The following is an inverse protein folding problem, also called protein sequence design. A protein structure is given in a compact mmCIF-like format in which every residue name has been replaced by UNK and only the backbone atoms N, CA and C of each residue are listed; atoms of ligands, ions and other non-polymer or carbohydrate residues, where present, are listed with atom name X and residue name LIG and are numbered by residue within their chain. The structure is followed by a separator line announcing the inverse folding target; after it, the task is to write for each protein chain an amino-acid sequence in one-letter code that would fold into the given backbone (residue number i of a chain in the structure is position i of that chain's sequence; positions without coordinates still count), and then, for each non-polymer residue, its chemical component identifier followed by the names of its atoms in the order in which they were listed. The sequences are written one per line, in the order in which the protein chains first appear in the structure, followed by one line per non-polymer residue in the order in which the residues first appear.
data_IF_568208354636
#
_entry.id   IF_568208354636
#
_cell.length_a   1.000
_cell.length_b   1.000
_cell.length_c   1.000
_cell.angle_alpha   90.00
_cell.angle_beta   90.00
_cell.angle_gamma   90.00
#
_symmetry.space_group_name_H-M   'P 1'
#
loop_
_entity.id
_entity.type
_entity.pdbx_description
1 polymer ?
#
# COMPACT_ATOMS: atom_id res chain seq x y z
N UNK A 1 6.66 -26.30 60.78
CA UNK A 1 5.99 -26.62 59.97
C UNK A 1 6.72 -26.00 58.90
N UNK A 2 7.15 -26.55 57.98
CA UNK A 2 8.34 -26.83 56.73
C UNK A 2 8.26 -25.57 55.95
N UNK A 3 9.31 -24.73 55.76
CA UNK A 3 9.49 -23.87 54.93
C UNK A 3 9.25 -24.02 53.21
N UNK A 4 9.33 -25.32 53.05
CA UNK A 4 8.84 -26.10 51.65
C UNK A 4 7.38 -25.94 51.57
N UNK A 5 7.03 -25.91 52.24
CA UNK A 5 5.16 -25.93 52.26
C UNK A 5 4.48 -24.72 52.33
N UNK A 6 5.21 -23.85 52.84
CA UNK A 6 5.08 -22.06 52.74
C UNK A 6 5.03 -22.12 51.25
N UNK A 7 6.23 -22.24 51.10
CA UNK A 7 6.79 -21.57 49.50
C UNK A 7 5.80 -22.13 48.41
N UNK A 8 5.61 -23.34 48.69
CA UNK A 8 4.40 -24.12 47.43
C UNK A 8 3.18 -23.74 47.68
N UNK A 9 2.69 -23.61 48.96
CA UNK A 9 1.24 -22.33 49.00
C UNK A 9 1.29 -21.03 48.13
N UNK A 10 2.39 -20.40 48.75
CA UNK A 10 2.57 -18.97 47.59
C UNK A 10 2.44 -18.97 46.28
N UNK A 11 3.33 -20.38 45.95
CA UNK A 11 3.44 -20.40 44.37
C UNK A 11 2.20 -20.81 43.90
N UNK A 12 1.64 -21.47 44.35
CA UNK A 12 0.22 -22.17 43.87
C UNK A 12 -0.72 -20.42 44.15
N UNK A 13 -0.98 -19.66 45.32
CA UNK A 13 -1.69 -18.55 45.35
C UNK A 13 -2.06 -17.63 44.24
N UNK A 14 -0.27 -17.33 43.73
CA UNK A 14 0.61 -16.89 42.91
C UNK A 14 -0.45 -17.02 41.67
N UNK A 15 -0.04 -18.32 40.67
CA UNK A 15 -0.57 -19.06 39.68
C UNK A 15 -1.95 -19.09 39.50
N UNK A 16 -2.92 -19.51 40.60
CA UNK A 16 -4.38 -19.15 41.10
C UNK A 16 -5.15 -18.03 40.60
N UNK A 17 -4.14 -16.63 41.01
CA UNK A 17 -4.64 -15.26 40.73
C UNK A 17 -4.08 -14.57 39.46
N UNK A 18 -3.28 -15.06 38.81
CA UNK A 18 -3.10 -14.58 37.33
C UNK A 18 -4.25 -14.34 36.54
N UNK A 19 -4.64 -13.49 36.74
CA UNK A 19 -5.82 -13.39 35.05
C UNK A 19 -5.38 -14.25 33.92
N UNK A 20 -6.05 -14.96 33.79
CA UNK A 20 -5.97 -15.85 32.63
C UNK A 20 -6.65 -14.79 31.39
N UNK A 21 -5.64 -13.93 30.48
CA UNK A 21 -5.88 -13.48 29.50
C UNK A 21 -6.36 -14.25 28.61
N UNK A 22 -7.52 -14.26 27.80
CA UNK A 22 -7.84 -15.10 26.70
C UNK A 22 -7.83 -14.07 25.84
N UNK A 23 -7.07 -14.69 24.89
CA UNK A 23 -6.43 -13.57 23.54
C UNK A 23 -7.49 -14.32 22.51
N UNK A 24 -8.28 -13.49 22.01
CA UNK A 24 -9.24 -14.58 21.26
C UNK A 24 -8.30 -13.83 19.57
N UNK A 25 -8.03 -14.68 19.83
CA UNK A 25 -6.94 -15.18 17.99
C UNK A 25 -8.22 -15.06 16.57
N UNK A 26 -8.74 -14.30 16.40
CA UNK A 26 -9.15 -14.98 15.32
C UNK A 26 -8.43 -14.88 13.73
N UNK A 27 -8.33 -15.66 13.60
CA UNK A 27 -7.27 -16.26 12.19
C UNK A 27 -8.37 -15.34 11.18
N UNK A 28 -8.25 -14.95 10.46
CA UNK A 28 -8.76 -14.34 9.50
C UNK A 28 -8.33 -14.68 7.72
N UNK A 29 -8.22 -15.87 7.02
CA UNK A 29 -7.95 -16.11 5.32
C UNK A 29 -8.11 -15.50 4.66
N UNK A 30 -7.20 -14.43 3.92
CA UNK A 30 -7.76 -13.27 2.86
C UNK A 30 -7.69 -14.34 1.84
N UNK A 31 -8.35 -14.07 0.66
CA UNK A 31 -8.25 -14.14 -0.60
C UNK A 31 -6.92 -13.71 -1.17
N UNK A 32 -6.34 -14.03 -2.32
CA UNK A 32 -5.36 -13.04 -3.18
C UNK A 32 -5.55 -12.01 -3.21
N UNK A 33 -7.08 -11.74 -3.78
CA UNK A 33 -7.34 -11.11 -4.43
C UNK A 33 -8.18 -9.70 -3.58
N UNK A 34 -7.55 -9.68 -2.20
CA UNK A 34 -8.33 -9.57 -1.16
C UNK A 34 -7.43 -8.37 -0.26
N UNK A 35 -6.15 -9.09 -0.22
CA UNK A 35 -4.88 -8.84 0.35
C UNK A 35 -4.65 -7.30 0.85
N UNK A 36 -5.10 -6.46 -0.23
CA UNK A 36 -4.68 -4.84 -0.26
C UNK A 36 -6.28 -4.47 -0.41
N UNK A 37 -7.05 -4.98 -0.13
CA UNK A 37 -8.87 -4.68 -0.23
C UNK A 37 -8.99 -3.30 0.70
N UNK A 38 -9.11 -2.12 0.55
CA UNK A 38 -9.58 -1.35 0.76
C UNK A 38 -8.21 -0.38 1.17
N UNK A 39 -6.85 -0.57 0.49
CA UNK A 39 -5.82 0.29 0.67
C UNK A 39 -5.37 0.76 -0.53
N UNK A 40 -5.40 2.05 -0.69
CA UNK A 40 -4.40 3.04 -1.43
C UNK A 40 -3.32 3.42 -1.45
N UNK A 41 -2.43 2.71 -3.02
CA UNK A 41 -1.41 2.34 -3.27
C UNK A 41 -1.07 4.01 -4.28
N UNK A 42 -0.10 4.44 -4.01
CA UNK A 42 0.39 5.82 -5.17
C UNK A 42 1.87 5.23 -5.69
N UNK A 43 1.88 4.94 -6.93
CA UNK A 43 3.06 4.28 -7.62
C UNK A 43 3.98 5.30 -8.60
N UNK A 44 4.57 6.13 -7.92
CA UNK A 44 5.44 7.09 -9.07
C UNK A 44 6.51 5.82 -10.13
N UNK A 45 5.90 6.62 -11.51
CA UNK A 45 6.40 5.87 -12.53
C UNK A 45 5.86 5.04 -13.17
N UNK A 46 4.52 4.75 -12.74
CA UNK A 46 3.71 3.19 -12.84
C UNK A 46 3.14 3.02 -14.11
N UNK A 47 3.93 4.05 -15.52
CA UNK A 47 3.01 3.84 -16.82
C UNK A 47 4.19 2.92 -17.69
N UNK A 48 5.31 2.47 -17.01
CA UNK A 48 6.08 1.06 -18.11
C UNK A 48 6.86 0.35 -16.98
N UNK A 49 7.59 -0.69 -17.32
CA UNK A 49 8.28 -1.54 -16.96
C UNK A 49 7.61 -2.15 -15.43
N UNK A 50 8.92 -1.64 -14.76
CA UNK A 50 8.42 -2.55 -13.28
C UNK A 50 7.47 -2.01 -12.14
N UNK A 51 7.34 -0.51 -12.79
CA UNK A 51 5.99 0.32 -11.72
C UNK A 51 4.56 -0.19 -12.50
N UNK A 52 4.33 -0.34 -13.52
CA UNK A 52 3.27 -1.11 -14.22
C UNK A 52 2.85 -2.28 -13.85
N UNK A 53 3.46 -3.30 -13.70
CA UNK A 53 3.50 -4.30 -13.36
C UNK A 53 3.65 -4.75 -11.45
N UNK A 54 4.02 -3.46 -11.05
CA UNK A 54 3.59 -3.48 -9.48
C UNK A 54 2.28 -2.97 -9.52
N UNK A 55 1.59 -1.77 -10.19
CA UNK A 55 0.10 -1.76 -10.08
C UNK A 55 -1.19 -2.33 -10.24
N UNK A 56 -0.67 -3.46 -11.48
CA UNK A 56 -1.40 -4.81 -11.70
C UNK A 56 -1.77 -5.24 -11.02
N UNK A 57 -0.25 -5.78 -10.18
CA UNK A 57 -0.37 -6.77 -8.88
C UNK A 57 -1.20 -6.32 -7.55
N UNK A 58 -1.35 -5.06 -7.44
CA UNK A 58 -1.73 -4.27 -6.46
C UNK A 58 -3.43 -4.36 -6.58
N UNK A 59 -3.71 -4.15 -7.85
CA UNK A 59 -5.12 -4.37 -8.13
C UNK A 59 -5.75 -5.21 -8.21
N UNK A 60 -4.73 -6.54 -8.47
CA UNK A 60 -5.03 -7.49 -8.38
C UNK A 60 -5.23 -8.33 -6.99
N UNK A 61 -4.29 -7.73 -5.96
CA UNK A 61 -4.52 -8.02 -4.55
C UNK A 61 -5.58 -7.13 -3.97
N UNK A 62 -6.56 -6.56 -4.97
CA UNK A 62 -7.86 -6.05 -4.01
C UNK A 62 -7.62 -4.04 -3.60
N UNK A 63 -6.40 -3.51 -4.15
CA UNK A 63 -6.11 -2.41 -3.86
C UNK A 63 -6.56 -1.27 -5.09
N UNK A 64 -7.04 -0.34 -4.65
CA UNK A 64 -6.84 1.06 -5.41
C UNK A 64 -5.56 1.37 -5.52
N UNK A 65 -5.40 1.92 -6.54
CA UNK A 65 -4.04 2.48 -7.15
C UNK A 65 -4.31 3.94 -7.99
N UNK A 66 -2.96 4.46 -6.86
CA UNK A 66 -2.90 6.40 -8.13
C UNK A 66 -1.41 5.62 -9.20
N UNK A 67 -1.31 5.60 -10.26
CA UNK A 67 0.15 5.51 -11.30
C UNK A 67 0.23 7.10 -11.83
N UNK A 68 1.31 7.25 -11.78
CA UNK A 68 1.88 8.26 -12.33
C UNK A 68 2.89 8.69 -13.63
N UNK A 69 2.71 9.68 -14.13
CA UNK A 69 3.42 9.16 -14.99
C UNK A 69 3.95 10.94 -15.52
N UNK A 70 5.14 11.61 -16.34
CA UNK A 70 5.42 12.96 -17.15
C UNK A 70 4.28 12.91 -18.23
N UNK A 71 4.40 11.98 -19.30
CA UNK A 71 3.19 11.95 -20.25
C UNK A 71 1.85 11.68 -20.35
N UNK A 72 0.76 12.41 -20.16
CA UNK A 72 -0.37 12.61 -20.74
C UNK A 72 -0.55 11.13 -21.21
N UNK A 73 -0.30 11.01 -22.44
CA UNK A 73 -0.69 10.09 -23.33
C UNK A 73 -0.06 8.71 -22.84
N UNK A 74 1.16 8.22 -22.35
CA UNK A 74 1.74 7.60 -21.92
C UNK A 74 0.94 7.04 -20.56
N UNK A 75 0.64 7.73 -19.47
CA UNK A 75 -0.51 7.17 -19.04
C UNK A 75 -1.94 6.99 -19.58
N UNK A 76 -2.66 7.80 -20.23
CA UNK A 76 -3.93 7.24 -20.87
C UNK A 76 -3.49 6.17 -21.22
N UNK A 77 -2.50 5.79 -22.18
CA UNK A 77 -2.59 4.01 -22.81
C UNK A 77 -1.89 3.19 -21.30
N UNK A 78 -0.86 3.34 -20.28
CA UNK A 78 -1.41 2.67 -19.50
C UNK A 78 -2.67 2.17 -18.79
N UNK A 79 -3.15 3.52 -18.25
CA UNK A 79 -4.73 3.24 -18.11
C UNK A 79 -5.43 2.66 -18.31
N UNK A 80 -5.27 2.29 -19.55
CA UNK A 80 -6.31 1.87 -20.69
C UNK A 80 -6.40 0.47 -20.75
N UNK A 81 -4.50 0.21 -20.70
CA UNK A 81 -4.66 -1.40 -20.53
C UNK A 81 -5.08 -2.01 -19.09
N UNK A 82 -4.22 -1.53 -18.58
CA UNK A 82 -5.20 -1.38 -16.73
C UNK A 82 -6.44 -1.67 -16.60
N UNK A 83 -7.52 -1.36 -17.54
CA UNK A 83 -8.99 -1.38 -17.28
C UNK A 83 -9.38 -2.04 -18.17
N UNK A 84 -8.67 -3.07 -19.04
CA UNK A 84 -9.21 -4.23 -19.42
C UNK A 84 -9.68 -5.35 -18.85
N UNK A 85 -9.48 -5.33 -17.66
CA UNK A 85 -10.04 -6.06 -16.51
C UNK A 85 -11.00 -5.50 -15.55
N UNK A 86 -12.15 -5.42 -16.48
CA UNK A 86 -12.94 -4.72 -15.36
C UNK A 86 -13.04 -4.99 -13.88
N UNK A 87 -12.65 -5.73 -13.11
CA UNK A 87 -12.71 -5.76 -11.99
C UNK A 87 -11.60 -4.89 -11.24
N UNK A 88 -10.79 -4.20 -12.11
CA UNK A 88 -10.27 -2.99 -11.27
C UNK A 88 -10.82 -1.61 -12.07
N UNK A 89 -11.78 -1.60 -12.66
CA UNK A 89 -12.86 -0.56 -12.59
C UNK A 89 -13.09 0.49 -11.36
N UNK A 90 -12.63 1.96 -11.40
CA UNK A 90 -13.39 1.86 -9.82
C UNK A 90 -11.67 2.47 -9.09
N UNK A 91 -11.14 1.76 -9.26
CA UNK A 91 -9.94 1.31 -8.47
C UNK A 91 -8.50 2.30 -8.75
N UNK A 92 -8.34 2.10 -10.27
CA UNK A 92 -7.70 2.66 -11.11
C UNK A 92 -7.68 4.56 -11.10
N UNK A 93 -6.40 4.99 -10.73
CA UNK A 93 -6.29 6.20 -10.59
C UNK A 93 -5.25 6.77 -11.81
N UNK A 94 -5.47 7.71 -12.70
CA UNK A 94 -4.20 7.85 -13.39
C UNK A 94 -3.61 9.75 -12.94
N UNK A 95 -2.54 9.85 -12.92
CA UNK A 95 -2.14 11.61 -12.57
C UNK A 95 -0.48 11.63 -12.98
N UNK A 96 -0.80 12.95 -13.77
CA UNK A 96 0.48 13.16 -14.59
C UNK A 96 0.97 14.12 -13.66
N UNK A 97 2.49 13.59 -13.38
CA UNK A 97 3.33 14.37 -12.19
C UNK A 97 4.29 14.19 -13.10
N UNK A 98 5.22 14.92 -12.74
CA UNK A 98 6.97 15.20 -12.76
C UNK A 98 7.88 15.58 -11.54
N UNK A 99 8.56 14.67 -11.01
CA UNK A 99 8.85 14.28 -10.01
C UNK A 99 10.32 15.04 -9.76
N UNK A 100 10.40 15.40 -10.96
CA UNK A 100 11.81 16.86 -10.55
C UNK A 100 11.27 17.87 -10.70
N UNK A 101 9.84 18.28 -10.68
CA UNK A 101 9.30 19.79 -10.25
C UNK A 101 8.66 19.69 -8.68
N UNK A 102 9.43 20.14 -7.71
CA UNK A 102 9.72 19.71 -6.69
C UNK A 102 8.27 21.02 -5.83
N UNK A 103 8.57 22.07 -6.80
CA UNK A 103 7.69 23.50 -6.55
C UNK A 103 6.19 22.79 -6.95
N UNK A 104 6.21 21.91 -7.60
CA UNK A 104 4.36 21.37 -7.88
C UNK A 104 4.10 20.16 -6.84
N UNK A 105 5.31 19.61 -6.28
CA UNK A 105 4.91 18.46 -5.82
C UNK A 105 3.53 18.54 -4.56
N UNK A 106 3.31 19.16 -3.81
CA UNK A 106 2.05 19.40 -2.75
C UNK A 106 0.72 19.54 -3.36
N UNK A 107 0.93 20.43 -4.52
CA UNK A 107 -0.19 20.67 -5.65
C UNK A 107 -0.58 19.44 -6.16
N UNK A 108 0.39 18.60 -6.60
CA UNK A 108 0.06 17.23 -6.96
C UNK A 108 -0.11 16.23 -6.41
N UNK A 109 0.58 15.98 -5.01
CA UNK A 109 0.13 15.11 -4.11
C UNK A 109 -1.66 14.95 -3.90
N UNK A 110 -2.08 16.55 -3.39
CA UNK A 110 -3.26 17.05 -2.90
C UNK A 110 -4.14 16.31 -4.63
N UNK A 111 -3.74 17.02 -5.27
CA UNK A 111 -4.60 16.14 -6.28
C UNK A 111 -4.58 14.87 -6.86
N UNK A 112 -3.78 13.95 -5.91
CA UNK A 112 -3.60 12.36 -6.00
C UNK A 112 -4.99 12.06 -5.04
N UNK A 113 -4.74 12.56 -3.63
CA UNK A 113 -5.44 12.48 -2.72
C UNK A 113 -7.04 12.84 -3.23
N UNK A 114 -7.15 14.03 -3.96
CA UNK A 114 -9.09 13.91 -3.99
C UNK A 114 -9.43 13.94 -5.53
N UNK A 115 -8.48 12.70 -6.28
CA UNK A 115 -8.70 11.70 -7.02
C UNK A 115 -9.07 10.24 -6.39
N UNK A 116 -8.51 9.94 -5.41
CA UNK A 116 -8.79 8.75 -4.48
C UNK A 116 -9.98 9.33 -3.69
N UNK A 117 -10.63 10.58 -3.13
CA UNK A 117 -11.42 11.00 -2.11
C UNK A 117 -12.52 10.73 -3.05
N UNK A 118 -12.39 11.42 -4.27
CA UNK A 118 -13.91 11.38 -5.48
C UNK A 118 -13.99 9.71 -5.85
N UNK A 119 -13.43 8.45 -5.74
CA UNK A 119 -13.27 7.28 -5.63
C UNK A 119 -13.58 6.63 -4.52
N UNK A 120 -13.98 7.34 -3.31
CA UNK A 120 -14.92 6.56 -1.77
C UNK A 120 -13.39 6.12 -1.25
N UNK A 121 -11.92 6.56 -1.46
CA UNK A 121 -10.99 6.45 -0.55
C UNK A 121 -10.20 7.20 0.13
N UNK A 122 -10.41 7.32 1.73
CA UNK A 122 -10.26 8.71 2.28
C UNK A 122 -8.91 9.03 2.26
N UNK A 123 -7.98 7.98 2.05
CA UNK A 123 -6.09 8.44 2.21
C UNK A 123 -5.27 7.43 1.49
N UNK A 124 -4.16 7.74 1.30
CA UNK A 124 -3.13 7.11 0.52
C UNK A 124 -2.14 6.18 1.65
N UNK A 125 -2.50 4.88 1.64
CA UNK A 125 -1.64 4.12 3.12
C UNK A 125 -0.15 3.65 2.13
N UNK A 126 -0.32 3.37 0.95
CA UNK A 126 1.01 2.82 0.53
C UNK A 126 2.03 3.86 -0.59
N UNK A 127 2.87 4.24 -0.52
CA UNK A 127 4.22 5.03 -1.45
C UNK A 127 4.98 4.13 -2.09
N UNK A 128 5.17 3.98 -3.42
CA UNK A 128 5.90 3.07 -3.58
C UNK A 128 6.71 4.17 -4.71
N UNK A 129 8.28 4.57 -4.14
CA UNK A 129 8.95 5.72 -5.49
C UNK A 129 9.71 4.62 -6.05
N UNK A 130 9.05 4.71 -7.08
CA UNK A 130 9.70 3.62 -8.30
C UNK A 130 10.08 4.84 -9.71
N UNK A 131 9.77 5.66 -9.71
CA UNK A 131 10.09 6.74 -10.61
C UNK A 131 11.76 6.63 -10.59
N UNK A 132 12.34 6.72 -11.44
CA UNK A 132 13.63 6.78 -12.05
C UNK A 132 14.14 6.70 -13.59
N UNK A 133 15.20 7.34 -13.45
CA UNK A 133 15.90 7.71 -14.77
C UNK A 133 16.96 7.11 -14.69
N UNK A 134 17.74 6.11 -15.45
CA UNK A 134 18.89 5.83 -15.72
C UNK A 134 19.23 6.97 -16.18
N UNK A 135 20.62 7.57 -15.60
CA UNK A 135 21.10 8.94 -15.74
C UNK A 135 21.80 8.69 -16.82
N UNK A 136 21.83 9.31 -18.25
CA UNK A 136 22.70 9.62 -19.09
C UNK A 136 24.43 9.41 -18.64
N UNK A 137 25.08 8.28 -19.15
CA UNK A 137 26.19 7.94 -19.00
C UNK A 137 27.47 9.34 -18.31
N UNK A 138 27.68 9.17 -17.37
CA UNK A 138 28.66 10.28 -17.35
C UNK A 138 29.75 10.19 -18.59
N UNK A 139 30.07 11.29 -19.26
CA UNK A 139 30.86 11.99 -19.99
C UNK A 139 32.52 11.08 -19.38
N UNK A 140 32.67 10.67 -19.81
CA UNK A 140 34.22 9.65 -19.70
C UNK A 140 35.08 11.07 -18.83
N UNK A 141 35.74 11.01 -17.81
CA UNK A 141 36.74 11.62 -17.20
C UNK A 141 38.05 11.19 -17.30
#
# INVERSE_FOLDING_TARGET
MSFKRKVKGMIKFILNNIPARKFDVRVVSLAPNELLKGRVALITGGTSGIGFHMAKAFLRSGAAVVITGRSEERLRLACGELNEDDHYKGRLFGLVMDNTRVDLFHDRFQKALDKVGSGGFPHIDILVNNAGVLGASMPNA
#
